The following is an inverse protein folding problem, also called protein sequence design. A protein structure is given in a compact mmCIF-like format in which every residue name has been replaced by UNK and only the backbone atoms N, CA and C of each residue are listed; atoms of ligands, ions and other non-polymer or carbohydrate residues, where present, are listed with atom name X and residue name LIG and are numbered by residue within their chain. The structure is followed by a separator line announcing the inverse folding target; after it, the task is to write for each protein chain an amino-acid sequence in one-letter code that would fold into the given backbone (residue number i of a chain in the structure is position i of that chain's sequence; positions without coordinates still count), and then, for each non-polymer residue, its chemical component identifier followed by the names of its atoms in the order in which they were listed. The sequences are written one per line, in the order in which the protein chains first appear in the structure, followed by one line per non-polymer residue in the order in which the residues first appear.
data_IF_017804364292
#
_entry.id   IF_017804364292
#
_cell.length_a   1.000
_cell.length_b   1.000
_cell.length_c   1.000
_cell.angle_alpha   90.00
_cell.angle_beta   90.00
_cell.angle_gamma   90.00
#
_symmetry.space_group_name_H-M   'P 1'
#
loop_
_entity.id
_entity.type
_entity.pdbx_description
1 polymer ?
#
# COMPACT_ATOMS: atom_id res chain seq x y z
N UNK A 1 3.16 8.07 11.46
CA UNK A 1 3.91 6.70 11.28
C UNK A 1 5.27 7.00 10.68
N UNK A 2 6.48 6.87 11.18
CA UNK A 2 7.70 7.19 11.18
C UNK A 2 8.71 6.33 10.42
N UNK A 3 9.00 6.42 8.98
CA UNK A 3 10.30 5.86 9.15
C UNK A 3 11.43 6.12 9.38
N UNK A 4 12.28 5.53 10.45
CA UNK A 4 14.04 5.60 10.85
C UNK A 4 14.75 5.94 10.12
N UNK A 5 16.00 7.00 10.00
CA UNK A 5 16.89 7.08 9.30
C UNK A 5 17.43 5.82 9.15
N UNK A 6 17.56 5.46 7.78
CA UNK A 6 18.75 4.04 7.28
C UNK A 6 17.58 2.71 7.63
N UNK A 7 16.56 3.23 8.11
CA UNK A 7 16.07 2.11 8.10
C UNK A 7 14.56 2.19 7.09
N UNK A 8 13.71 0.80 7.56
CA UNK A 8 12.73 0.27 6.26
C UNK A 8 11.51 0.27 7.54
N UNK A 9 10.44 0.72 6.79
CA UNK A 9 8.59 0.27 7.48
C UNK A 9 8.28 -0.33 6.01
N UNK A 10 8.24 -1.62 6.38
CA UNK A 10 7.39 -2.81 5.95
C UNK A 10 6.22 -3.19 5.76
N UNK A 11 4.98 -2.80 4.94
CA UNK A 11 3.60 -3.02 4.99
C UNK A 11 3.15 -4.97 4.06
N UNK A 12 3.26 -5.75 5.09
CA UNK A 12 2.92 -7.02 5.20
C UNK A 12 1.53 -7.46 5.34
N UNK A 13 0.79 -8.83 5.08
CA UNK A 13 -0.03 -9.32 5.88
C UNK A 13 0.23 -9.77 7.07
N UNK A 14 -0.59 -9.96 8.57
CA UNK A 14 -0.46 -9.84 9.91
C UNK A 14 0.62 -8.40 10.32
N UNK A 15 0.99 -7.82 9.77
CA UNK A 15 1.90 -6.50 10.33
C UNK A 15 1.49 -5.42 9.67
N UNK A 16 1.62 -4.27 9.42
CA UNK A 16 1.33 -3.05 9.09
C UNK A 16 0.57 -3.62 7.77
N UNK A 17 -0.68 -2.90 7.21
CA UNK A 17 -1.06 -3.00 5.95
C UNK A 17 -1.29 -1.61 6.14
N UNK A 18 -1.81 -1.29 4.56
CA UNK A 18 -2.81 -0.32 3.89
C UNK A 18 -4.41 -0.74 3.84
N UNK A 19 -5.13 0.31 4.16
CA UNK A 19 -6.46 -0.13 3.52
C UNK A 19 -6.75 0.61 2.51
N UNK A 20 -7.29 0.38 1.26
CA UNK A 20 -7.85 1.06 0.57
C UNK A 20 -9.36 1.15 0.86
N UNK A 21 -10.00 2.57 1.98
CA UNK A 21 -11.10 2.41 2.39
C UNK A 21 -12.08 2.88 1.28
N UNK A 22 -13.19 2.55 1.27
CA UNK A 22 -14.14 2.23 0.09
C UNK A 22 -13.86 2.68 -1.51
N UNK A 23 -13.13 2.18 -2.08
CA UNK A 23 -12.46 1.94 -3.47
C UNK A 23 -14.03 2.42 -4.03
N UNK A 24 -13.82 3.97 -5.14
CA UNK A 24 -14.85 4.04 -5.61
C UNK A 24 -15.28 3.37 -6.76
N UNK A 25 -14.31 2.21 -7.61
CA UNK A 25 -14.34 1.10 -8.49
C UNK A 25 -13.87 -0.25 -7.90
N UNK A 26 -14.95 -0.82 -8.23
CA UNK A 26 -14.18 -2.48 -7.92
C UNK A 26 -13.15 -2.94 -8.50
N UNK A 27 -12.82 -3.43 -7.96
CA UNK A 27 -10.64 -4.01 -8.30
C UNK A 27 -10.53 -5.40 -8.52
N UNK A 28 -10.49 -5.59 -9.56
CA UNK A 28 -10.51 -7.05 -10.08
C UNK A 28 -8.63 -7.57 -9.69
N UNK A 29 -8.68 -9.11 -9.61
CA UNK A 29 -6.98 -9.77 -9.66
C UNK A 29 -6.64 -9.41 -11.49
N UNK A 30 -5.66 -8.80 -11.35
CA UNK A 30 -4.60 -8.15 -12.75
C UNK A 30 -4.43 -7.24 -12.67
N UNK A 31 -5.40 -5.95 -11.90
CA UNK A 31 -5.66 -4.33 -12.46
C UNK A 31 -4.41 -4.09 -11.35
N UNK A 32 -4.28 -2.68 -11.92
CA UNK A 32 -3.32 -2.34 -10.97
C UNK A 32 -3.89 -0.87 -10.68
N UNK A 33 -2.78 -0.91 -9.26
CA UNK A 33 -3.97 0.58 -8.29
C UNK A 33 -2.68 1.67 -8.28
N UNK A 34 -2.38 3.04 -8.75
CA UNK A 34 -1.87 4.22 -8.19
C UNK A 34 -2.13 4.65 -6.80
N UNK A 35 -1.14 4.66 -6.03
CA UNK A 35 -1.24 5.44 -4.68
C UNK A 35 -0.10 6.33 -4.69
N UNK A 36 -0.66 7.71 -4.03
CA UNK A 36 0.46 8.70 -3.64
C UNK A 36 0.82 8.84 -2.06
N UNK A 37 2.06 8.29 -2.06
CA UNK A 37 2.37 8.51 0.00
C UNK A 37 2.79 9.65 -0.16
N UNK A 38 2.33 10.94 1.00
CA UNK A 38 2.75 12.15 0.96
C UNK A 38 3.41 12.15 2.31
N UNK A 39 4.71 12.33 2.50
CA UNK A 39 5.74 12.26 3.82
C UNK A 39 5.93 13.93 4.30
N UNK A 40 5.20 13.89 5.75
CA UNK A 40 5.61 14.83 6.38
C UNK A 40 6.82 16.33 5.89
N UNK A 41 8.04 15.52 5.42
CA UNK A 41 8.61 16.87 4.76
C UNK A 41 8.53 17.13 3.19
N UNK A 42 7.26 17.05 3.03
CA UNK A 42 6.71 17.93 1.69
C UNK A 42 7.04 16.63 0.76
N UNK A 43 7.82 15.62 0.97
CA UNK A 43 8.05 14.46 -0.19
C UNK A 43 7.14 13.62 -0.84
N UNK A 44 6.70 13.40 -1.85
CA UNK A 44 5.88 12.51 -2.14
C UNK A 44 6.75 11.23 -2.86
N UNK A 45 5.75 10.14 -2.85
CA UNK A 45 6.56 8.92 -3.88
C UNK A 45 4.98 8.62 -4.29
N UNK A 46 4.88 8.29 -5.79
CA UNK A 46 4.13 7.36 -6.63
C UNK A 46 4.57 6.31 -6.39
N UNK A 47 3.67 5.28 -6.48
CA UNK A 47 3.63 4.14 -6.34
C UNK A 47 2.59 3.05 -7.16
N UNK A 48 2.89 2.50 -7.67
CA UNK A 48 1.97 1.60 -8.44
C UNK A 48 2.07 0.09 -8.12
N UNK A 49 0.69 -0.75 -7.59
CA UNK A 49 1.11 -1.92 -7.17
C UNK A 49 -0.16 -2.80 -8.15
N UNK A 50 0.34 -4.17 -8.36
CA UNK A 50 -0.84 -5.42 -8.94
C UNK A 50 -2.00 -5.38 -7.66
N UNK A 51 -3.03 -5.15 -8.01
CA UNK A 51 -3.96 -6.09 -7.26
C UNK A 51 -4.02 -8.01 -7.30
N UNK A 52 -4.12 -8.39 -6.23
CA UNK A 52 -3.64 -9.54 -6.11
C UNK A 52 -5.20 -9.98 -5.62
N UNK A 53 -5.26 -11.31 -5.29
CA UNK A 53 -6.44 -12.20 -4.68
C UNK A 53 -5.87 -12.14 -3.38
N UNK A 54 -6.66 -12.02 -2.10
CA UNK A 54 -6.22 -11.99 -0.67
C UNK A 54 -5.52 -13.54 -0.70
N UNK A 55 -4.35 -14.63 -1.05
CA UNK A 55 -4.38 -15.30 -0.16
C UNK A 55 -4.58 -15.79 1.37
N UNK A 56 -5.66 -16.12 1.22
CA UNK A 56 -6.23 -17.16 3.05
C UNK A 56 -5.34 -17.78 3.23
N UNK A 57 -4.08 -17.75 3.87
CA UNK A 57 -3.48 -18.43 4.26
C UNK A 57 -4.31 -19.31 5.21
N UNK A 58 -4.58 -20.41 5.02
CA UNK A 58 -4.70 -21.90 5.61
C UNK A 58 -3.75 -22.48 6.77
#
# INVERSE_FOLDING_TARGET
MEVPANGVLEFEPGRYHLMLMMPTTPLSAGDTVGFRFEFEGGRSLDVTAPVKRAESSN
#
